data_IF_875143165937
#
_entry.id   IF_875143165937
#
_cell.length_a   1.000
_cell.length_b   1.000
_cell.length_c   1.000
_cell.angle_alpha   90.00
_cell.angle_beta   90.00
_cell.angle_gamma   90.00
#
_symmetry.space_group_name_H-M   'P 1'
#
loop_
_entity.id
_entity.type
_entity.pdbx_description
1 polymer ?
#
# COMPACT_ATOMS: atom_id res chain seq x y z
N UNK A 1 -36.42 21.11 -19.31
CA UNK A 1 -35.23 21.92 -18.77
C UNK A 1 -34.60 21.17 -17.36
N UNK A 2 -35.78 20.48 -16.58
CA UNK A 2 -35.47 19.92 -15.17
C UNK A 2 -34.72 19.02 -15.18
N UNK A 3 -34.79 17.90 -16.15
CA UNK A 3 -34.13 16.35 -16.40
C UNK A 3 -32.85 16.44 -16.81
N UNK A 4 -31.87 17.26 -17.23
CA UNK A 4 -30.59 17.76 -17.53
C UNK A 4 -29.58 18.46 -16.15
N UNK A 5 -31.11 19.35 -15.18
CA UNK A 5 -30.89 19.38 -13.99
C UNK A 5 -29.93 18.38 -13.02
N UNK A 6 -31.34 17.76 -12.95
CA UNK A 6 -31.40 16.43 -11.92
C UNK A 6 -30.13 15.47 -12.09
N UNK A 7 -30.01 15.32 -13.52
CA UNK A 7 -28.40 14.66 -14.20
C UNK A 7 -26.92 14.81 -14.24
N UNK A 8 -27.34 16.73 -13.95
CA UNK A 8 -26.18 17.17 -13.36
C UNK A 8 -25.83 17.27 -12.07
N UNK A 9 -26.59 17.49 -10.95
CA UNK A 9 -26.80 17.22 -9.41
C UNK A 9 -26.14 15.56 -9.32
N UNK A 10 -26.42 14.80 -9.81
CA UNK A 10 -26.53 13.85 -9.73
C UNK A 10 -24.46 13.40 -10.13
N UNK A 11 -24.41 13.66 -11.31
CA UNK A 11 -22.94 13.55 -11.30
C UNK A 11 -22.11 14.32 -10.47
N UNK A 12 -22.60 15.84 -10.37
CA UNK A 12 -21.68 16.13 -9.53
C UNK A 12 -21.58 15.65 -7.93
N UNK A 13 -22.55 15.52 -7.37
CA UNK A 13 -22.45 14.01 -5.93
C UNK A 13 -21.82 13.58 -6.51
N UNK A 14 -21.36 12.50 -7.27
CA UNK A 14 -20.98 11.18 -7.97
C UNK A 14 -19.36 11.82 -7.73
N UNK A 15 -18.87 13.06 -8.76
CA UNK A 15 -18.11 13.40 -8.60
C UNK A 15 -17.30 13.76 -7.45
N UNK A 16 -17.73 14.50 -6.53
CA UNK A 16 -17.93 15.24 -5.17
C UNK A 16 -17.13 13.42 -4.12
N UNK A 17 -17.95 12.63 -4.05
CA UNK A 17 -18.26 10.89 -3.56
C UNK A 17 -16.35 10.56 -3.88
N UNK A 18 -16.37 10.12 -5.42
CA UNK A 18 -15.12 9.77 -6.00
C UNK A 18 -14.19 10.89 -5.52
N UNK A 19 -14.18 12.17 -5.38
CA UNK A 19 -13.14 13.09 -5.07
C UNK A 19 -12.30 12.76 -3.59
N UNK A 20 -13.34 12.68 -2.65
CA UNK A 20 -13.77 12.27 -1.48
C UNK A 20 -12.94 11.05 -0.85
N UNK A 21 -13.28 9.92 -1.90
CA UNK A 21 -13.12 8.88 -1.60
C UNK A 21 -11.86 7.83 -2.04
N UNK A 22 -11.53 8.76 -3.40
CA UNK A 22 -10.86 7.98 -4.29
C UNK A 22 -9.29 8.89 -3.75
N UNK A 23 -7.66 8.20 -3.90
CA UNK A 23 -6.86 8.51 -3.36
C UNK A 23 -6.32 9.61 -4.33
N UNK A 24 -5.71 10.69 -4.73
CA UNK A 24 -5.47 10.91 -5.95
C UNK A 24 -3.33 11.24 -5.73
N UNK A 25 -2.92 10.86 -6.59
CA UNK A 25 -1.83 10.56 -6.01
C UNK A 25 -1.02 9.75 -5.49
N UNK A 26 0.29 9.90 -4.85
CA UNK A 26 1.07 8.92 -4.33
C UNK A 26 0.05 8.71 -3.04
N UNK A 27 0.39 7.76 -2.31
CA UNK A 27 -0.29 7.22 -1.47
C UNK A 27 0.53 7.84 0.09
N UNK A 28 -0.03 9.17 0.59
CA UNK A 28 1.46 9.59 1.90
C UNK A 28 2.34 8.73 2.40
N UNK A 29 1.03 7.64 3.41
CA UNK A 29 1.76 6.55 4.22
C UNK A 29 1.21 5.13 3.19
N UNK A 30 1.50 5.10 2.11
CA UNK A 30 1.75 3.54 1.27
C UNK A 30 2.58 2.97 2.19
N UNK A 31 2.23 2.10 3.13
CA UNK A 31 2.98 0.68 3.09
C UNK A 31 2.87 -0.24 1.85
N UNK A 32 4.40 -0.30 1.48
CA UNK A 32 4.20 -1.42 0.30
C UNK A 32 3.50 -3.33 0.87
N UNK A 33 2.71 -3.77 0.02
CA UNK A 33 2.46 -5.19 0.63
C UNK A 33 1.80 -5.51 2.08
N UNK A 34 0.97 -3.75 2.45
CA UNK A 34 0.05 -4.02 4.09
C UNK A 34 -0.97 -4.54 3.25
N UNK A 35 -1.65 -5.52 4.01
CA UNK A 35 -2.90 -6.12 4.35
C UNK A 35 -3.41 -5.70 5.35
N UNK A 36 -4.95 -6.31 5.45
CA UNK A 36 -5.96 -6.15 6.53
C UNK A 36 -5.45 -7.16 7.84
N UNK A 37 -4.38 -8.43 7.00
CA UNK A 37 -4.18 -9.34 7.87
C UNK A 37 -2.95 -8.67 8.52
N UNK A 38 -1.71 -8.12 7.95
CA UNK A 38 -0.63 -7.49 8.53
C UNK A 38 -0.96 -6.37 9.79
N UNK A 39 -2.16 -5.43 9.02
CA UNK A 39 -2.64 -4.85 9.76
C UNK A 39 -3.24 -5.40 11.32
N UNK A 40 -4.07 -6.38 11.16
CA UNK A 40 -4.37 -6.98 12.56
C UNK A 40 -3.63 -7.39 13.33
N UNK A 41 -2.52 -8.33 13.23
CA UNK A 41 -1.08 -9.11 13.62
C UNK A 41 -0.39 -8.01 14.07
N UNK A 42 -0.22 -6.98 13.38
CA UNK A 42 0.95 -5.50 14.20
C UNK A 42 -0.04 -5.27 15.35
N UNK A 43 -1.40 -4.95 15.56
CA UNK A 43 -2.01 -5.10 16.37
C UNK A 43 -1.78 -5.59 17.96
N UNK A 44 -2.17 -7.30 17.18
CA UNK A 44 -1.67 -8.08 18.05
C UNK A 44 -0.64 -8.18 18.67
N UNK A 45 0.58 -7.97 17.88
CA UNK A 45 1.89 -7.49 18.90
C UNK A 45 2.30 -6.76 19.52
N UNK A 46 1.54 -5.27 19.48
CA UNK A 46 1.75 -4.20 20.03
C UNK A 46 0.52 -4.71 21.43
N UNK A 47 -0.27 -5.25 21.26
CA UNK A 47 -1.43 -5.71 22.82
C UNK A 47 -0.14 -6.55 23.29
N UNK A 48 0.38 -8.04 22.91
CA UNK A 48 1.75 -8.77 23.40
C UNK A 48 2.61 -8.20 24.13
N UNK A 49 2.90 -7.07 23.38
CA UNK A 49 4.55 -6.04 23.99
C UNK A 49 4.00 -5.73 25.07
N UNK A 50 2.69 -4.53 25.14
CA UNK A 50 2.36 -4.13 26.29
C UNK A 50 2.11 -5.26 27.57
N UNK A 51 2.14 -6.10 26.87
CA UNK A 51 1.82 -7.42 28.58
C UNK A 51 3.10 -7.76 28.95
N UNK A 52 3.68 -7.87 27.92
CA UNK A 52 5.10 -8.71 27.96
C UNK A 52 5.85 -7.42 29.01
N UNK A 53 5.83 -6.05 28.60
CA UNK A 53 6.75 -5.20 29.27
C UNK A 53 5.98 -4.80 30.65
N UNK A 54 4.26 -5.19 31.15
CA UNK A 54 4.21 -5.08 32.37
C UNK A 54 4.31 -6.15 33.29
N UNK A 55 3.98 -7.13 32.82
CA UNK A 55 4.28 -8.37 33.62
C UNK A 55 5.27 -8.95 33.84
N UNK A 56 6.33 -8.42 32.73
CA UNK A 56 7.66 -9.00 32.53
C UNK A 56 8.18 -10.81 33.10
N UNK A 57 7.74 -11.45 32.78
CA UNK A 57 7.15 -12.89 32.99
C UNK A 57 7.95 -13.24 31.60
N UNK A 58 8.37 -14.77 31.63
CA UNK A 58 8.94 -15.88 31.03
C UNK A 58 7.62 -16.08 29.78
N UNK A 59 6.82 -16.17 30.43
CA UNK A 59 5.17 -16.54 29.63
C UNK A 59 4.87 -15.55 28.68
N UNK A 60 4.55 -14.35 29.33
CA UNK A 60 4.51 -13.34 28.43
C UNK A 60 5.49 -12.50 27.64
N UNK A 61 6.68 -12.95 27.77
CA UNK A 61 7.64 -12.55 26.66
C UNK A 61 7.70 -14.08 25.37
N UNK A 62 7.32 -15.10 26.20
CA UNK A 62 7.30 -16.47 25.10
C UNK A 62 6.10 -16.02 24.36
N UNK A 63 5.08 -15.33 24.38
CA UNK A 63 3.55 -14.87 24.00
C UNK A 63 3.94 -14.25 22.59
N UNK A 64 4.59 -12.89 23.49
CA UNK A 64 5.43 -11.88 22.51
C UNK A 64 6.47 -12.12 21.74
N UNK A 65 7.00 -12.85 21.69
CA UNK A 65 7.73 -13.83 20.62
C UNK A 65 7.23 -14.41 19.58
N UNK A 66 6.13 -15.47 20.14
CA UNK A 66 5.39 -16.07 19.21
C UNK A 66 4.64 -15.12 18.40
N UNK A 67 3.90 -14.01 18.77
CA UNK A 67 3.20 -12.84 18.34
C UNK A 67 4.23 -12.43 17.15
N UNK A 68 5.63 -12.06 17.45
CA UNK A 68 6.38 -11.63 16.42
C UNK A 68 6.67 -12.38 15.35
N UNK A 69 6.71 -13.52 15.61
CA UNK A 69 7.28 -14.55 14.73
C UNK A 69 6.10 -14.69 13.81
N UNK A 70 4.78 -15.02 14.55
CA UNK A 70 4.00 -14.51 12.85
C UNK A 70 3.54 -13.66 12.69
N UNK A 71 3.73 -11.98 12.96
CA UNK A 71 3.88 -11.12 12.30
C UNK A 71 5.12 -11.39 11.09
N UNK A 72 6.29 -11.64 11.45
CA UNK A 72 7.21 -11.35 10.61
C UNK A 72 7.35 -12.47 9.22
N UNK A 73 6.36 -13.52 9.69
CA UNK A 73 6.12 -14.42 8.52
C UNK A 73 5.03 -14.24 7.76
N UNK A 74 4.34 -13.48 7.83
CA UNK A 74 3.24 -13.07 7.38
C UNK A 74 3.20 -11.17 6.71
N UNK A 75 4.56 -10.73 7.17
CA UNK A 75 4.85 -9.66 6.07
C UNK A 75 5.61 -9.96 5.17
N UNK A 76 6.49 -11.43 5.52
CA UNK A 76 7.20 -11.96 4.33
C UNK A 76 6.24 -12.62 3.43
N UNK A 77 5.54 -12.62 4.09
CA UNK A 77 4.06 -13.78 2.84
C UNK A 77 3.12 -12.87 1.99
N UNK A 78 2.72 -11.56 2.69
CA UNK A 78 2.33 -10.72 1.60
C UNK A 78 2.92 -10.05 0.66
N UNK A 79 4.58 -9.84 1.03
CA UNK A 79 5.87 -9.53 0.46
C UNK A 79 5.25 -10.10 -1.20
N UNK A 80 5.73 -11.31 -0.78
CA UNK A 80 5.94 -12.22 -1.98
C UNK A 80 4.69 -12.63 -2.09
N UNK A 81 3.41 -12.52 -2.00
CA UNK A 81 2.50 -12.20 -2.71
C UNK A 81 2.06 -11.68 -3.75
N UNK A 82 2.12 -10.35 -3.43
CA UNK A 82 2.23 -8.73 -3.75
C UNK A 82 3.43 -8.95 -4.80
N UNK A 83 4.54 -10.12 -5.16
CA UNK A 83 5.60 -9.79 -6.00
C UNK A 83 4.84 -10.72 -7.26
N UNK A 84 4.38 -11.96 -6.57
CA UNK A 84 3.80 -12.76 -7.37
C UNK A 84 2.46 -11.96 -8.50
N UNK A 85 1.56 -11.81 -7.65
CA UNK A 85 0.82 -10.74 -8.39
C UNK A 85 1.19 -9.70 -9.56
N UNK A 86 2.27 -8.93 -9.16
CA UNK A 86 2.76 -8.28 -9.67
C UNK A 86 3.08 -8.39 -11.45
N UNK A 87 4.08 -9.67 -11.18
CA UNK A 87 4.98 -10.80 -11.99
C UNK A 87 4.06 -11.02 -13.05
N UNK A 88 2.71 -12.18 -12.40
CA UNK A 88 1.34 -12.69 -12.85
C UNK A 88 0.81 -11.61 -13.79
N UNK A 89 0.46 -10.81 -14.13
CA UNK A 89 0.10 -8.87 -14.32
C UNK A 89 0.91 -8.45 -15.35
N UNK A 90 1.84 -8.99 -15.82
CA UNK A 90 3.16 -8.29 -16.82
C UNK A 90 3.26 -8.79 -17.98
N UNK A 91 2.88 -7.88 -18.95
CA UNK A 91 2.99 -8.27 -20.60
C UNK A 91 4.22 -8.55 -20.81
N UNK A 92 4.36 -9.26 -21.54
CA UNK A 92 5.95 -9.36 -22.27
C UNK A 92 5.80 -8.31 -23.83
N UNK A 93 4.79 -8.26 -24.43
CA UNK A 93 4.17 -7.62 -25.38
C UNK A 93 3.82 -6.36 -25.28
N UNK A 94 3.68 -6.22 -24.13
CA UNK A 94 2.76 -4.70 -24.28
C UNK A 94 3.52 -4.05 -22.94
N UNK A 95 4.26 -4.31 -21.82
CA UNK A 95 5.21 -4.23 -20.87
C UNK A 95 6.40 -3.86 -21.03
N UNK A 96 7.01 -3.94 -21.95
CA UNK A 96 8.43 -3.90 -22.33
C UNK A 96 9.24 -3.06 -21.59
N UNK A 97 9.21 -1.74 -21.55
CA UNK A 97 9.69 -0.97 -20.76
C UNK A 97 9.56 -1.01 -19.46
N UNK A 98 8.23 -1.67 -18.53
CA UNK A 98 8.31 -2.11 -17.49
C UNK A 98 9.04 -3.08 -16.79
N UNK A 99 9.31 -4.17 -17.84
CA UNK A 99 10.14 -4.92 -17.34
C UNK A 99 11.83 -4.47 -17.81
N UNK A 100 12.08 -4.23 -18.59
CA UNK A 100 13.47 -3.43 -18.75
C UNK A 100 13.69 -2.71 -16.93
N UNK A 101 12.58 -1.90 -16.97
CA UNK A 101 12.92 -1.20 -15.42
C UNK A 101 13.28 -1.92 -14.40
N UNK A 102 12.55 -3.23 -14.60
CA UNK A 102 12.38 -4.62 -13.29
C UNK A 102 14.12 -5.29 -13.73
N UNK A 103 14.14 -5.82 -14.81
CA UNK A 103 15.34 -6.33 -15.28
C UNK A 103 16.67 -5.46 -14.54
N UNK A 104 16.83 -4.13 -14.94
CA UNK A 104 17.47 -2.96 -14.40
C UNK A 104 17.45 -2.96 -12.71
N UNK A 105 16.43 -3.14 -12.07
CA UNK A 105 16.68 -3.36 -10.41
C UNK A 105 16.87 -4.56 -10.11
N UNK A 106 16.65 -5.55 -11.02
CA UNK A 106 17.46 -6.87 -10.33
C UNK A 106 18.65 -6.85 -10.54
N UNK A 107 19.63 -6.17 -11.85
CA UNK A 107 20.71 -6.22 -11.47
C UNK A 107 21.03 -5.10 -10.81
N UNK A 108 21.88 -5.55 -9.93
CA UNK A 108 22.59 -4.64 -8.61
C UNK A 108 23.29 -3.24 -9.39
N UNK A 109 23.12 -2.68 -10.38
CA UNK A 109 23.39 -1.77 -11.31
C UNK A 109 22.68 -0.49 -10.94
N UNK A 110 21.98 -0.78 -10.39
CA UNK A 110 21.12 0.48 -9.30
C UNK A 110 21.07 0.35 -8.07
N UNK A 111 22.10 1.14 -7.84
CA UNK A 111 22.63 1.65 -6.44
C UNK A 111 21.40 2.58 -6.06
N UNK A 112 20.63 3.61 -6.13
CA UNK A 112 19.58 4.48 -6.60
C UNK A 112 18.39 4.35 -6.36
N UNK A 113 17.59 3.95 -5.13
CA UNK A 113 15.79 3.82 -4.89
C UNK A 113 15.56 5.78 -5.60
N UNK A 114 14.85 5.65 -6.80
CA UNK A 114 14.65 6.97 -6.81
C UNK A 114 13.89 7.40 -5.73
N UNK A 115 14.11 9.06 -5.05
CA UNK A 115 12.76 9.08 -4.70
C UNK A 115 11.66 9.18 -4.95
N UNK A 116 10.36 9.10 -4.22
CA UNK A 116 9.04 8.91 -4.75
C UNK A 116 8.98 10.83 -4.95
N UNK A 117 9.17 11.27 -6.29
CA UNK A 117 9.18 12.30 -6.22
C UNK A 117 7.62 13.14 -6.75
N UNK A 118 6.72 13.58 -5.85
CA UNK A 118 5.65 14.40 -6.34
C UNK A 118 5.59 15.35 -7.44
N UNK A 119 4.99 14.69 -8.48
CA UNK A 119 4.28 16.31 -9.69
C UNK A 119 3.16 16.76 -9.27
N UNK A 120 3.56 17.89 -8.51
CA UNK A 120 2.28 18.67 -8.17
C UNK A 120 1.46 19.01 -9.90
N UNK A 121 0.50 18.14 -9.64
CA UNK A 121 -0.50 18.71 -10.83
C UNK A 121 -0.67 20.25 -10.60
N UNK A 122 0.01 20.75 -11.71
CA UNK A 122 0.23 22.50 -11.69
C UNK A 122 -1.44 22.72 -12.77
N UNK A 123 -2.77 23.07 -12.29
CA UNK A 123 -3.73 23.05 -12.49
C UNK A 123 -3.89 24.42 -12.84
N UNK A 124 -3.55 24.83 -13.69
CA UNK A 124 -3.50 26.60 -14.62
C UNK A 124 -5.33 26.18 -15.02
N UNK A 125 -5.89 27.21 -13.83
CA UNK A 125 -7.76 27.37 -14.72
C UNK A 125 -7.32 28.31 -15.90
N UNK A 126 -7.45 27.76 -16.67
CA UNK A 126 -8.11 28.69 -17.98
C UNK A 126 -9.25 29.57 -17.69
N UNK A 127 -9.33 30.45 -18.55
CA UNK A 127 -10.12 31.60 -18.20
C UNK A 127 -11.26 31.44 -18.57
#
# INVERSE_FOLDING_TARGET
KHMRSVARELSQAILNAARGNIPRGARKDYKPYWTAEVQKLEKYLEMERSEAEQAQSVVTNTAYKAAAAKYRREVKRAARQSWVKTTESLNIDRDGHKLWKLAKAMSDDNTSRPPIVLEQDNFHPSH
#
